data_IF_990599091590
#
_entry.id   IF_990599091590
#
_cell.length_a   1.000
_cell.length_b   1.000
_cell.length_c   1.000
_cell.angle_alpha   90.00
_cell.angle_beta   90.00
_cell.angle_gamma   90.00
#
_symmetry.space_group_name_H-M   'P 1'
#
loop_
_entity.id
_entity.type
_entity.pdbx_description
1 polymer ?
#
# COMPACT_ATOMS: atom_id res chain seq x y z
N UNK A 1 -9.13 10.76 4.90
CA UNK A 1 -10.19 9.30 3.35
C UNK A 1 -8.61 8.12 3.43
N UNK A 2 -8.58 7.03 3.30
CA UNK A 2 -7.94 5.46 2.68
C UNK A 2 -8.47 5.17 1.86
N UNK A 3 -7.87 4.96 0.37
CA UNK A 3 -8.07 4.40 -0.42
C UNK A 3 -7.51 2.81 -0.71
N UNK A 4 -7.63 1.78 -0.26
CA UNK A 4 -7.26 0.73 -0.74
C UNK A 4 -7.24 -0.24 -2.03
N UNK A 5 -6.54 -0.01 -2.98
CA UNK A 5 -6.71 -0.08 -4.83
C UNK A 5 -5.53 -2.01 -4.70
N UNK A 6 -6.80 -2.65 -5.10
CA UNK A 6 -6.59 -4.20 -4.60
C UNK A 6 -6.62 -4.26 -6.90
N UNK A 7 -5.47 -5.62 -6.57
CA UNK A 7 -5.52 -5.93 -8.32
C UNK A 7 -6.78 -6.25 -9.15
N UNK A 8 -7.65 -6.39 -8.68
CA UNK A 8 -8.84 -6.47 -8.89
C UNK A 8 -10.12 -5.25 -8.63
N UNK A 9 -9.84 -4.48 -9.59
CA UNK A 9 -10.47 -2.82 -9.07
C UNK A 9 -11.77 -2.91 -8.96
N UNK A 10 -12.70 -3.89 -9.13
CA UNK A 10 -13.95 -4.24 -8.60
C UNK A 10 -13.70 -3.96 -7.06
N UNK A 11 -13.01 -4.32 -6.57
CA UNK A 11 -12.71 -4.76 -5.37
C UNK A 11 -12.08 -3.68 -4.03
N UNK A 12 -11.84 -2.11 -4.76
CA UNK A 12 -11.34 -1.59 -4.22
C UNK A 12 -12.04 -0.96 -2.54
N UNK A 13 -11.63 -0.10 -2.13
CA UNK A 13 -12.41 0.29 -1.02
C UNK A 13 -11.94 1.78 -0.53
N UNK A 14 -12.68 2.44 -0.04
CA UNK A 14 -13.09 3.88 0.16
C UNK A 14 -13.28 3.91 1.39
N UNK A 15 -12.48 4.79 2.44
CA UNK A 15 -13.25 4.76 3.86
C UNK A 15 -12.19 6.54 3.96
N UNK A 16 -13.70 6.89 5.07
CA UNK A 16 -13.22 8.27 6.16
C UNK A 16 -12.99 8.27 7.27
N UNK A 17 -11.68 7.49 7.30
CA UNK A 17 -11.00 7.36 8.72
C UNK A 17 -11.24 8.69 9.56
N UNK A 18 -11.89 9.88 9.42
CA UNK A 18 -12.59 10.88 10.34
C UNK A 18 -13.93 10.47 11.08
N UNK A 19 -14.69 9.70 9.98
CA UNK A 19 -16.19 9.77 10.55
C UNK A 19 -15.83 8.04 10.98
N UNK A 20 -15.16 6.90 10.35
CA UNK A 20 -15.49 6.04 10.57
C UNK A 20 -13.72 5.12 10.71
N UNK A 21 -13.09 5.05 11.74
CA UNK A 21 -11.80 4.86 11.77
C UNK A 21 -11.63 3.57 12.38
N UNK A 22 -12.73 2.82 12.19
CA UNK A 22 -12.36 1.44 11.99
C UNK A 22 -12.87 0.63 10.75
N UNK A 23 -13.21 1.50 9.57
CA UNK A 23 -13.09 1.25 8.30
C UNK A 23 -14.46 -0.12 8.14
N UNK A 24 -15.47 0.03 8.75
CA UNK A 24 -16.49 -0.48 9.19
C UNK A 24 -17.51 -0.25 7.80
N UNK A 25 -17.19 0.81 6.79
CA UNK A 25 -18.13 0.95 5.87
C UNK A 25 -17.61 1.76 4.53
N UNK A 26 -17.65 0.51 3.18
CA UNK A 26 -16.45 1.23 2.27
C UNK A 26 -17.73 2.22 1.72
N UNK A 27 -17.07 3.31 1.03
CA UNK A 27 -17.89 4.22 0.35
C UNK A 27 -17.43 4.48 -1.04
N UNK A 28 -16.85 3.58 -1.61
CA UNK A 28 -16.16 3.50 -2.61
C UNK A 28 -16.83 4.01 -3.87
N UNK A 29 -17.82 3.50 -3.78
CA UNK A 29 -19.27 3.66 -4.88
C UNK A 29 -19.93 5.02 -4.83
N UNK A 30 -19.98 5.35 -3.34
CA UNK A 30 -20.82 6.74 -3.06
C UNK A 30 -20.08 7.99 -3.05
N UNK A 31 -18.81 7.99 -3.09
CA UNK A 31 -17.59 8.54 -3.15
C UNK A 31 -16.58 8.44 -4.17
N UNK A 32 -16.71 8.40 -6.03
CA UNK A 32 -15.73 7.67 -6.36
C UNK A 32 -14.76 8.56 -7.42
N UNK A 33 -15.32 10.02 -7.47
CA UNK A 33 -14.21 11.42 -6.99
C UNK A 33 -13.62 11.53 -6.26
N UNK A 34 -13.25 10.98 -4.96
CA UNK A 34 -12.11 10.86 -4.00
C UNK A 34 -11.39 9.64 -4.17
N UNK A 35 -12.16 8.52 -4.49
CA UNK A 35 -10.84 7.39 -4.93
C UNK A 35 -10.72 8.05 -6.03
N UNK A 36 -10.88 8.61 -7.11
CA UNK A 36 -9.92 9.11 -8.50
C UNK A 36 -9.08 10.19 -7.93
N UNK A 37 -8.96 10.96 -6.83
CA UNK A 37 -8.28 12.02 -6.58
C UNK A 37 -7.15 11.33 -5.73
N UNK A 38 -7.80 10.14 -4.90
CA UNK A 38 -6.44 9.33 -4.02
C UNK A 38 -6.00 8.81 -5.14
N UNK A 39 -6.34 7.87 -6.10
CA UNK A 39 -5.21 7.08 -7.14
C UNK A 39 -4.73 8.09 -7.65
N UNK A 40 -4.96 9.42 -7.93
CA UNK A 40 -4.01 10.52 -8.61
C UNK A 40 -2.64 10.64 -7.62
N UNK A 41 -3.12 11.13 -6.30
CA UNK A 41 -1.77 11.04 -5.57
C UNK A 41 -1.28 10.11 -5.15
N UNK A 42 -1.44 8.88 -5.17
CA UNK A 42 -0.31 7.72 -5.05
C UNK A 42 0.20 7.00 -6.37
N UNK A 43 -0.19 7.89 -7.40
CA UNK A 43 0.64 8.13 -8.82
C UNK A 43 1.99 8.87 -9.12
N UNK A 44 1.68 10.54 -8.49
CA UNK A 44 2.63 11.19 -8.11
C UNK A 44 3.16 10.89 -7.02
N UNK A 45 2.93 10.35 -6.35
CA UNK A 45 4.16 9.25 -4.68
C UNK A 45 5.06 8.62 -5.76
N UNK A 46 4.22 7.85 -6.63
CA UNK A 46 4.99 6.74 -7.37
C UNK A 46 6.00 7.19 -8.07
N UNK A 47 5.69 8.23 -8.97
CA UNK A 47 5.93 8.70 -10.35
C UNK A 47 7.82 9.57 -9.66
N UNK A 48 7.14 10.15 -9.08
CA UNK A 48 8.63 10.85 -7.97
C UNK A 48 9.64 9.93 -7.40
N UNK A 49 9.31 8.63 -7.40
CA UNK A 49 10.04 7.82 -6.91
C UNK A 49 9.93 6.56 -7.70
N UNK A 50 10.29 6.79 -8.92
CA UNK A 50 10.66 5.36 -10.13
C UNK A 50 12.06 5.18 -10.03
N UNK A 51 12.63 3.97 -10.12
CA UNK A 51 11.71 2.25 -9.89
C UNK A 51 12.14 2.04 -9.15
N UNK A 52 12.22 1.94 -7.36
CA UNK A 52 12.49 0.95 -6.44
C UNK A 52 11.20 0.08 -6.49
N UNK A 53 10.10 -0.27 -6.98
CA UNK A 53 9.10 -0.90 -7.12
C UNK A 53 10.21 -2.44 -8.15
N UNK A 54 10.76 -1.96 -8.67
CA UNK A 54 11.70 -3.16 -9.33
C UNK A 54 13.22 -3.12 -8.59
N UNK A 55 13.24 -3.12 -7.07
CA UNK A 55 14.32 -3.47 -6.69
C UNK A 55 14.34 -5.46 -6.52
N UNK A 56 15.12 -5.33 -7.85
CA UNK A 56 15.58 -6.78 -7.64
C UNK A 56 16.43 -6.87 -6.30
N UNK A 57 15.93 -8.10 -6.31
CA UNK A 57 16.09 -8.76 -4.61
C UNK A 57 17.94 -8.21 -4.56
N UNK A 58 18.08 -7.17 -3.59
CA UNK A 58 18.99 -6.61 -3.20
C UNK A 58 19.33 -7.88 -2.19
N UNK A 59 20.64 -8.58 -2.26
CA UNK A 59 20.81 -9.46 -1.29
C UNK A 59 20.92 -8.93 -0.31
N UNK A 60 20.49 -9.60 1.19
CA UNK A 60 20.13 -9.24 2.62
C UNK A 60 22.11 -9.09 2.79
N UNK A 61 22.01 -7.97 3.50
CA UNK A 61 23.27 -7.57 3.82
C UNK A 61 23.67 -8.50 5.18
N UNK A 62 24.78 -9.30 4.73
CA UNK A 62 25.53 -10.17 5.70
C UNK A 62 24.82 -10.15 7.09
N UNK A 63 25.12 -8.76 8.10
CA UNK A 63 24.79 -8.48 9.50
C UNK A 63 22.68 -9.28 9.44
N UNK A 64 22.38 -8.33 8.47
CA UNK A 64 20.75 -8.57 8.83
C UNK A 64 20.52 -9.89 8.50
N UNK A 65 21.20 -10.76 7.65
CA UNK A 65 20.99 -11.92 7.40
C UNK A 65 21.35 -12.87 8.59
N UNK A 66 22.45 -12.59 9.18
CA UNK A 66 22.85 -13.62 10.52
C UNK A 66 21.42 -12.94 11.71
N UNK A 67 21.06 -11.37 11.57
CA UNK A 67 19.84 -11.12 12.49
C UNK A 67 19.23 -12.20 12.32
N UNK A 68 18.16 -12.17 10.76
CA UNK A 68 17.13 -12.64 10.94
C UNK A 68 17.53 -14.25 10.89
N UNK A 69 18.25 -14.81 11.00
CA UNK A 69 18.64 -16.17 11.19
C UNK A 69 18.43 -16.84 12.42
N UNK A 70 19.68 -15.68 13.19
CA UNK A 70 19.15 -15.64 14.83
C UNK A 70 17.69 -15.52 15.55
N UNK A 71 17.33 -15.09 14.93
CA UNK A 71 15.58 -14.93 14.79
C UNK A 71 14.51 -15.95 14.45
N UNK A 72 15.14 -16.84 13.84
CA UNK A 72 14.54 -18.01 13.01
C UNK A 72 13.78 -17.43 12.09
N UNK A 73 13.44 -16.64 11.87
CA UNK A 73 12.91 -15.66 10.24
C UNK A 73 13.21 -16.47 9.23
N UNK A 74 14.41 -17.26 9.09
CA UNK A 74 15.03 -17.90 7.87
C UNK A 74 15.73 -18.62 8.47
N UNK A 75 16.21 -20.22 7.63
CA UNK A 75 17.12 -21.19 7.55
C UNK A 75 18.64 -21.05 6.92
#
# INVERSE_FOLDING_TARGET
WKLIDKPDPDQDELYNLKEDPAETRNLIAEHPKIAVKMRAHMVDLTQAEEPQAMQKYKPLDPETEKRLRALGYIE
#
